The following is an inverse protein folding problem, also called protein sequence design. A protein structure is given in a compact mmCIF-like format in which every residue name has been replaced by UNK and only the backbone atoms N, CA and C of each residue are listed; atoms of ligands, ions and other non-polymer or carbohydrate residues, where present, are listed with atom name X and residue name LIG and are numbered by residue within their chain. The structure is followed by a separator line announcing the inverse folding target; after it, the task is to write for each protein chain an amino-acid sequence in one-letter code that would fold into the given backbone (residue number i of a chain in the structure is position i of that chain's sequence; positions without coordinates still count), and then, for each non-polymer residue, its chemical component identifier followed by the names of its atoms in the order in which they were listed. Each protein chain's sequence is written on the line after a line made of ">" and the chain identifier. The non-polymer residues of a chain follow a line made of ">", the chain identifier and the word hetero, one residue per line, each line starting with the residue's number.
data_IF_282902270003
#
_entry.id   IF_282902270003
#
_cell.length_a   1.000
_cell.length_b   1.000
_cell.length_c   1.000
_cell.angle_alpha   90.00
_cell.angle_beta   90.00
_cell.angle_gamma   90.00
#
_symmetry.space_group_name_H-M   'P 1'
#
loop_
_entity.id
_entity.type
_entity.pdbx_description
1 polymer ?
#
# COMPACT_ATOMS: atom_id res chain seq x y z
N UNK A 1 9.00 -25.42 5.92
CA UNK A 1 9.39 -24.18 5.69
C UNK A 1 10.48 -23.60 5.24
N UNK A 2 11.17 -23.23 4.17
CA UNK A 2 12.56 -23.23 3.60
C UNK A 2 12.80 -21.90 4.51
N UNK A 3 13.88 -21.72 4.39
CA UNK A 3 14.49 -20.47 5.20
C UNK A 3 14.37 -19.61 3.48
N UNK A 4 13.52 -18.59 3.82
CA UNK A 4 13.26 -17.80 2.81
C UNK A 4 14.64 -16.14 3.05
N UNK A 5 15.44 -16.51 4.63
CA UNK A 5 16.03 -15.30 4.85
C UNK A 5 17.58 -14.96 3.62
N UNK A 6 17.67 -15.97 2.50
CA UNK A 6 18.83 -15.54 2.04
C UNK A 6 18.42 -14.57 0.49
N UNK A 7 17.28 -14.96 0.78
CA UNK A 7 16.16 -14.34 -0.74
C UNK A 7 16.17 -13.06 -0.45
N UNK A 8 15.51 -12.72 0.84
CA UNK A 8 15.19 -11.56 1.04
C UNK A 8 16.04 -10.38 1.61
N UNK A 9 17.63 -10.91 2.03
CA UNK A 9 18.99 -10.41 1.63
C UNK A 9 19.11 -9.57 0.55
N UNK A 10 19.20 -9.88 -0.79
CA UNK A 10 19.43 -10.13 -1.95
C UNK A 10 18.53 -9.21 -2.29
N UNK A 11 17.36 -8.93 -2.55
CA UNK A 11 16.16 -8.12 -2.69
C UNK A 11 16.16 -6.76 -1.43
N UNK A 12 16.79 -6.90 -0.31
CA UNK A 12 17.10 -5.33 0.67
C UNK A 12 18.31 -4.80 -0.23
N UNK A 13 19.35 -4.88 -1.07
CA UNK A 13 20.44 -4.33 -1.60
C UNK A 13 20.28 -3.62 -2.86
N UNK A 14 19.66 -4.39 -3.81
CA UNK A 14 19.21 -4.13 -4.80
C UNK A 14 18.38 -3.09 -5.02
N UNK A 15 16.89 -3.30 -4.68
CA UNK A 15 15.62 -2.57 -4.41
C UNK A 15 15.13 -1.61 -3.25
N UNK A 16 16.29 -1.35 -2.56
CA UNK A 16 15.22 -0.23 -1.01
C UNK A 16 14.99 0.79 -1.65
N UNK A 17 15.21 1.66 -2.46
CA UNK A 17 15.06 2.60 -3.13
C UNK A 17 13.44 2.92 -3.65
N UNK A 18 13.12 1.73 -4.66
CA UNK A 18 12.50 1.75 -5.71
C UNK A 18 11.05 1.25 -4.17
N UNK A 19 11.55 0.11 -2.98
CA UNK A 19 10.36 0.11 -1.98
C UNK A 19 10.40 1.02 -0.93
N UNK A 20 11.51 1.87 -0.39
CA UNK A 20 11.11 2.88 0.11
C UNK A 20 10.21 4.00 -0.29
N UNK A 21 10.76 4.35 -1.71
CA UNK A 21 9.73 5.17 -2.54
C UNK A 21 8.32 4.90 -2.91
N UNK A 22 8.16 3.40 -2.99
CA UNK A 22 6.79 2.92 -2.99
C UNK A 22 6.15 2.99 -1.77
N UNK A 23 6.35 2.78 -0.63
CA UNK A 23 5.83 2.69 0.62
C UNK A 23 5.66 4.52 0.95
N UNK A 24 6.74 5.13 0.68
CA UNK A 24 6.88 6.47 1.19
C UNK A 24 5.37 7.44 0.23
N UNK A 25 5.52 6.82 -1.22
CA UNK A 25 4.11 7.63 -1.78
C UNK A 25 2.86 7.16 -1.45
N UNK A 26 2.68 5.47 -1.03
CA UNK A 26 2.00 5.31 -0.11
C UNK A 26 1.27 5.31 1.01
N UNK A 27 2.24 6.10 1.71
CA UNK A 27 2.20 6.33 3.47
C UNK A 27 1.38 8.14 2.86
N UNK A 28 2.31 8.76 1.66
CA UNK A 28 1.73 10.06 1.61
C UNK A 28 0.16 10.50 1.40
N UNK A 29 -0.14 9.11 0.62
CA UNK A 29 -1.21 8.64 -0.49
C UNK A 29 -2.43 8.45 0.69
N UNK A 30 -2.28 7.91 2.03
CA UNK A 30 -2.77 7.87 2.64
C UNK A 30 -3.30 9.31 3.71
N UNK A 31 -1.93 9.96 4.25
CA UNK A 31 -2.03 10.71 5.35
C UNK A 31 -2.62 11.82 4.48
N UNK A 32 -2.19 12.28 3.25
CA UNK A 32 -3.17 13.24 2.34
C UNK A 32 -4.55 13.03 2.31
N UNK A 33 -5.12 11.76 2.31
CA UNK A 33 -6.37 11.50 2.49
C UNK A 33 -7.08 11.50 3.93
N UNK A 34 -6.16 11.32 5.22
CA UNK A 34 -6.92 11.66 6.06
C UNK A 34 -6.96 13.11 6.52
N UNK A 35 -6.10 14.03 6.44
CA UNK A 35 -6.09 15.62 6.18
C UNK A 35 -7.20 15.89 5.36
N UNK A 36 -7.54 15.63 4.00
CA UNK A 36 -8.69 15.93 3.42
C UNK A 36 -10.06 15.70 4.43
N UNK A 37 -10.29 14.43 4.98
CA UNK A 37 -11.45 14.14 5.68
C UNK A 37 -11.25 15.29 7.05
N UNK A 38 -10.14 15.41 7.31
CA UNK A 38 -10.01 16.05 8.74
C UNK A 38 -9.70 17.96 7.94
N UNK A 39 -9.26 18.26 7.32
CA UNK A 39 -9.55 19.71 6.66
C UNK A 39 -11.35 19.85 6.57
N UNK A 40 -11.69 18.96 5.12
CA UNK A 40 -13.08 18.86 4.97
C UNK A 40 -13.69 19.00 6.63
N UNK A 41 -13.81 18.12 7.59
CA UNK A 41 -15.16 18.15 8.50
C UNK A 41 -14.62 19.41 8.71
N UNK A 42 -13.20 19.71 9.65
CA UNK A 42 -13.39 21.32 10.19
C UNK A 42 -14.07 22.08 9.40
N UNK A 43 -13.62 22.39 8.20
CA UNK A 43 -14.33 23.30 7.10
C UNK A 43 -15.84 23.46 7.34
N UNK A 44 -16.20 22.19 6.98
CA UNK A 44 -18.09 22.17 7.22
C UNK A 44 -18.86 22.63 8.47
N UNK A 45 -17.68 22.41 9.46
CA UNK A 45 -18.16 22.48 11.34
C UNK A 45 -18.49 23.97 11.37
N UNK A 46 -17.06 24.42 10.56
CA UNK A 46 -16.68 25.86 10.99
C UNK A 46 -18.00 27.19 9.93
N UNK A 47 -17.78 26.49 8.60
CA UNK A 47 -18.85 27.12 8.34
C UNK A 47 -20.31 26.97 8.17
N UNK A 48 -20.50 26.16 9.32
CA UNK A 48 -21.99 26.21 9.71
C UNK A 48 -22.25 26.93 10.66
N UNK A 49 -21.08 26.94 11.88
CA UNK A 49 -20.66 27.88 12.77
C UNK A 49 -20.79 29.46 12.58
N UNK A 50 -20.37 29.94 11.57
CA UNK A 50 -19.96 30.66 11.42
C UNK A 50 -21.36 31.43 10.93
N UNK A 51 -21.81 30.28 9.94
CA UNK A 51 -23.35 31.18 9.12
C UNK A 51 -24.57 31.16 10.14
N UNK A 52 -24.18 31.19 11.58
CA UNK A 52 -25.25 30.96 12.69
C UNK A 52 -24.85 32.67 13.04
N UNK A 53 -23.76 33.08 13.30
CA UNK A 53 -23.07 34.52 13.72
C UNK A 53 -22.99 35.38 12.79
N UNK A 54 -22.76 36.89 13.00
CA UNK A 54 -22.38 37.81 11.71
C UNK A 54 -21.21 37.90 11.68
N UNK A 55 -20.19 36.65 12.13
CA UNK A 55 -19.18 36.25 11.53
C UNK A 55 -19.19 35.57 9.72
N UNK A 56 -20.37 35.09 9.14
CA UNK A 56 -20.24 35.10 7.85
C UNK A 56 -19.68 35.17 6.96
N UNK A 57 -19.71 37.19 7.22
CA UNK A 57 -19.11 37.90 5.90
C UNK A 57 -17.56 38.14 6.08
N UNK A 58 -16.86 37.50 7.09
CA UNK A 58 -15.34 37.62 7.38
C UNK A 58 -14.56 36.48 7.11
N UNK A 59 -15.37 35.34 7.08
CA UNK A 59 -15.26 34.20 7.08
C UNK A 59 -14.37 33.42 5.98
N UNK A 60 -13.03 33.61 5.80
CA UNK A 60 -11.79 33.46 4.24
C UNK A 60 -12.40 32.19 4.10
N UNK A 61 -12.86 31.31 3.05
CA UNK A 61 -13.71 30.24 2.38
C UNK A 61 -11.72 30.23 1.46
N UNK A 62 -11.35 30.82 0.91
CA UNK A 62 -10.42 30.66 0.23
C UNK A 62 -8.93 29.69 0.65
N UNK A 63 -8.67 30.11 1.79
CA UNK A 63 -7.34 29.38 2.67
C UNK A 63 -7.40 28.15 2.72
N UNK A 64 -9.17 27.89 3.00
CA UNK A 64 -9.33 26.34 3.29
C UNK A 64 -9.69 25.79 2.18
N UNK A 65 -10.22 25.78 1.14
CA UNK A 65 -10.39 25.49 -0.52
C UNK A 65 -9.41 25.42 -0.92
N UNK A 66 -8.06 26.14 -1.37
CA UNK A 66 -7.10 26.05 -1.43
C UNK A 66 -6.08 25.04 -1.17
N UNK A 67 -6.15 24.66 0.35
CA UNK A 67 -5.67 23.61 1.27
C UNK A 67 -6.41 22.27 0.53
N UNK A 68 -7.69 22.11 0.68
CA UNK A 68 -8.09 20.78 -0.28
C UNK A 68 -7.75 20.69 -1.68
N UNK A 69 -7.58 21.42 -1.97
CA UNK A 69 -7.02 21.40 -3.72
C UNK A 69 -5.36 21.01 -3.41
N UNK A 70 -4.74 21.58 -2.66
CA UNK A 70 -3.34 21.03 -2.66
C UNK A 70 -3.09 19.69 -2.10
N UNK A 71 -3.67 19.73 -1.29
CA UNK A 71 -3.91 18.15 -0.72
C UNK A 71 -4.73 17.04 -1.50
N UNK A 72 -5.67 17.31 -2.05
CA UNK A 72 -6.25 16.29 -3.58
C UNK A 72 -5.06 16.16 -4.67
N UNK A 73 -4.16 17.33 -4.89
CA UNK A 73 -3.19 17.14 -5.86
C UNK A 73 -2.39 16.44 -5.23
N UNK A 74 -1.58 16.36 -4.21
CA UNK A 74 -0.79 15.36 -3.46
C UNK A 74 -1.05 13.85 -3.43
N UNK A 75 -2.53 13.95 -3.01
CA UNK A 75 -3.03 12.48 -3.23
C UNK A 75 -2.76 11.89 -4.19
N UNK A 76 -3.75 12.93 -5.39
CA UNK A 76 -3.47 12.32 -6.60
C UNK A 76 -2.12 12.00 -7.31
N UNK A 77 -1.39 12.33 -7.08
CA UNK A 77 0.10 12.53 -7.52
C UNK A 77 1.10 11.56 -6.63
N UNK A 78 0.91 11.34 -5.51
CA UNK A 78 1.20 9.94 -4.62
C UNK A 78 0.97 8.66 -4.96
N UNK A 79 -0.32 8.84 -5.71
CA UNK A 79 -1.16 7.86 -5.66
C UNK A 79 -0.61 7.19 -7.26
N UNK A 80 -0.27 8.13 -8.59
CA UNK A 80 0.11 7.77 -9.46
C UNK A 80 1.63 7.71 -9.45
N UNK A 81 2.58 7.70 -8.39
CA UNK A 81 3.98 7.37 -8.18
C UNK A 81 3.83 6.25 -7.50
N UNK A 82 3.19 5.91 -6.73
CA UNK A 82 3.03 4.16 -6.33
C UNK A 82 2.35 3.49 -7.48
N UNK A 83 1.60 3.55 -8.20
CA UNK A 83 1.16 2.55 -8.94
C UNK A 83 2.39 2.82 -10.05
N UNK A 84 3.12 3.64 -10.35
CA UNK A 84 4.00 3.56 -11.16
C UNK A 84 4.94 2.67 -10.59
N UNK A 85 5.94 2.64 -9.51
CA UNK A 85 6.19 2.24 -9.02
C UNK A 85 6.10 0.28 -8.55
N UNK A 86 4.59 -0.37 -8.83
CA UNK A 86 4.54 -1.15 -8.71
C UNK A 86 4.01 -2.00 -9.95
N UNK A 87 3.42 -1.06 -10.53
CA UNK A 87 3.10 -1.57 -12.08
C UNK A 87 4.83 -1.69 -12.70
N UNK A 88 5.82 -1.28 -12.71
CA UNK A 88 7.13 -1.42 -13.12
C UNK A 88 7.90 -2.68 -12.44
N UNK A 89 7.30 -2.82 -11.24
CA UNK A 89 7.58 -4.46 -10.53
C UNK A 89 6.74 -5.43 -11.34
N UNK A 90 5.41 -5.40 -11.53
CA UNK A 90 4.79 -6.51 -12.00
C UNK A 90 5.23 -6.87 -13.95
N UNK A 91 5.63 -5.78 -14.44
CA UNK A 91 5.91 -5.54 -15.44
C UNK A 91 7.52 -6.36 -15.76
N UNK A 92 8.43 -5.89 -14.60
CA UNK A 92 9.83 -6.73 -14.44
C UNK A 92 9.89 -8.08 -14.27
N UNK A 93 8.48 -8.31 -13.14
CA UNK A 93 8.50 -9.61 -13.43
C UNK A 93 7.99 -10.74 -14.78
N UNK A 94 6.88 -10.03 -15.08
CA UNK A 94 6.33 -10.45 -16.90
C UNK A 94 7.82 -10.70 -17.77
N UNK A 95 9.20 -9.50 -17.67
CA UNK A 95 10.23 -9.74 -18.43
C UNK A 95 10.50 -10.73 -17.89
N UNK A 96 11.01 -11.05 -17.40
CA UNK A 96 12.23 -12.26 -16.71
C UNK A 96 11.51 -13.43 -16.26
N UNK A 97 9.97 -13.90 -16.27
CA UNK A 97 9.31 -15.04 -17.19
C UNK A 97 9.29 -14.96 -18.48
N UNK A 98 9.79 -14.14 -19.41
CA UNK A 98 9.00 -14.45 -20.78
C UNK A 98 11.00 -14.88 -21.24
N UNK A 99 12.12 -14.08 -20.94
CA UNK A 99 13.26 -14.29 -20.83
C UNK A 99 13.59 -16.17 -20.51
N UNK A 100 13.15 -16.28 -19.18
CA UNK A 100 13.53 -18.03 -18.84
C UNK A 100 13.24 -18.53 -19.87
N UNK A 101 11.35 -18.36 -19.52
CA UNK A 101 10.79 -19.08 -20.96
C UNK A 101 11.65 -19.35 -22.21
N UNK A 102 12.15 -18.51 -22.80
CA UNK A 102 12.67 -18.16 -23.72
C UNK A 102 14.11 -19.47 -23.98
N UNK A 103 15.08 -18.49 -23.01
CA UNK A 103 16.00 -19.32 -22.73
C UNK A 103 16.43 -20.79 -22.62
N UNK A 104 15.29 -21.43 -21.42
CA UNK A 104 14.86 -23.02 -21.05
C UNK A 104 14.47 -23.75 -22.35
N UNK A 105 13.74 -23.51 -23.31
CA UNK A 105 13.08 -23.88 -24.53
C UNK A 105 14.51 -23.77 -25.51
N UNK A 106 15.56 -22.85 -25.48
CA UNK A 106 16.61 -22.74 -26.82
C UNK A 106 17.38 -23.70 -26.55
N UNK A 107 17.42 -24.59 -25.77
CA UNK A 107 18.36 -25.79 -25.73
C UNK A 107 17.95 -27.22 -26.48
N UNK A 108 18.49 -27.93 -27.33
CA UNK A 108 17.95 -29.32 -27.47
C UNK A 108 17.08 -30.27 -26.66
N UNK A 109 17.59 -30.52 -25.84
CA UNK A 109 17.04 -31.41 -24.93
C UNK A 109 15.69 -30.73 -23.93
N UNK A 110 15.65 -29.34 -23.92
CA UNK A 110 14.32 -28.65 -23.46
C UNK A 110 13.45 -28.41 -24.22
N UNK A 111 13.52 -28.86 -25.59
CA UNK A 111 12.58 -28.80 -26.84
C UNK A 111 11.94 -30.51 -26.56
N UNK A 112 12.68 -31.38 -26.53
CA UNK A 112 12.08 -32.76 -26.15
C UNK A 112 11.10 -33.04 -24.62
N UNK A 113 11.93 -32.16 -23.64
CA UNK A 113 11.07 -32.10 -22.64
C UNK A 113 9.63 -32.04 -22.34
N UNK A 114 9.73 -30.48 -23.06
CA UNK A 114 8.57 -29.30 -23.57
C UNK A 114 7.51 -30.31 -24.24
N UNK A 115 7.86 -31.63 -25.37
CA UNK A 115 6.60 -32.22 -25.59
C UNK A 115 5.89 -33.19 -24.63
N UNK A 116 6.81 -33.41 -24.19
CA UNK A 116 6.67 -34.83 -23.02
C UNK A 116 5.81 -33.47 -21.70
N UNK A 117 6.13 -32.67 -21.08
CA UNK A 117 5.57 -32.65 -19.93
C UNK A 117 5.66 -30.79 -19.66
N UNK A 118 4.99 -30.00 -20.33
CA UNK A 118 5.16 -28.74 -20.68
C UNK A 118 4.71 -27.89 -19.54
N UNK A 119 3.87 -28.38 -18.81
CA UNK A 119 3.21 -27.05 -17.35
C UNK A 119 3.90 -27.48 -15.99
N UNK A 120 4.76 -28.54 -15.87
CA UNK A 120 4.89 -28.76 -14.56
C UNK A 120 6.12 -27.56 -14.15
N UNK A 121 7.41 -27.97 -14.83
CA UNK A 121 8.70 -27.49 -14.68
C UNK A 121 8.72 -26.19 -14.63
N UNK A 122 8.19 -25.56 -15.52
CA UNK A 122 7.26 -23.71 -15.60
C UNK A 122 6.99 -23.32 -14.22
N UNK A 123 6.05 -24.34 -14.03
CA UNK A 123 5.33 -23.82 -12.59
C UNK A 123 6.08 -23.65 -11.51
N UNK A 124 6.69 -24.50 -11.40
CA UNK A 124 7.86 -24.79 -10.23
C UNK A 124 8.76 -23.17 -9.81
N UNK A 125 9.66 -23.26 -11.00
CA UNK A 125 10.62 -22.01 -10.87
C UNK A 125 10.32 -20.78 -11.19
N UNK A 126 8.40 -20.10 -11.41
CA UNK A 126 8.04 -19.04 -11.91
C UNK A 126 7.20 -19.07 -10.44
N UNK A 127 6.79 -19.69 -10.19
CA UNK A 127 5.62 -19.41 -8.98
C UNK A 127 6.30 -19.68 -7.68
N UNK A 128 7.29 -20.00 -7.31
CA UNK A 128 8.31 -19.33 -6.03
C UNK A 128 8.75 -18.28 -5.93
N UNK A 129 9.77 -17.29 -7.27
CA UNK A 129 9.78 -16.31 -7.45
C UNK A 129 9.04 -15.00 -7.45
N UNK A 130 7.63 -15.16 -8.45
CA UNK A 130 6.43 -14.28 -8.63
C UNK A 130 6.24 -14.33 -6.75
N UNK A 131 5.39 -15.55 -6.36
CA UNK A 131 5.03 -15.46 -4.89
C UNK A 131 5.86 -14.50 -4.27
N UNK A 132 7.21 -14.29 -3.94
CA UNK A 132 8.18 -13.78 -2.97
C UNK A 132 8.18 -12.29 -3.40
N UNK A 133 8.04 -11.66 -4.90
CA UNK A 133 8.15 -10.79 -5.24
C UNK A 133 6.53 -10.02 -5.08
N UNK A 134 5.83 -10.66 -5.52
CA UNK A 134 3.86 -10.25 -4.81
C UNK A 134 3.70 -10.32 -3.91
N UNK A 135 4.10 -11.15 -2.74
CA UNK A 135 3.77 -11.02 -0.96
C UNK A 135 4.85 -9.79 -0.57
N UNK A 136 5.83 -9.60 -0.87
CA UNK A 136 6.46 -8.25 -0.59
C UNK A 136 5.74 -6.78 -1.10
N UNK A 137 5.63 -6.82 -2.65
CA UNK A 137 5.18 -5.62 -2.78
C UNK A 137 3.99 -5.32 -2.40
N UNK A 138 2.93 -6.36 -2.70
CA UNK A 138 1.54 -6.49 -2.44
C UNK A 138 0.96 -6.54 -1.25
N UNK A 139 1.74 -7.07 -0.12
CA UNK A 139 1.12 -7.32 1.19
C UNK A 139 2.20 -6.52 2.12
N UNK A 140 3.86 -6.68 2.16
CA UNK A 140 4.18 -6.24 3.01
C UNK A 140 4.61 -4.56 3.33
N UNK A 141 4.21 -4.14 1.69
CA UNK A 141 4.49 -2.88 1.70
C UNK A 141 3.47 -1.95 1.78
N UNK A 142 1.94 -2.26 1.48
CA UNK A 142 0.83 -1.98 2.23
C UNK A 142 0.22 -1.72 3.75
N UNK A 143 0.74 -3.02 4.15
CA UNK A 143 1.08 -3.49 5.79
C UNK A 143 1.89 -2.23 6.38
N UNK A 144 2.93 -2.07 6.31
CA UNK A 144 4.15 -1.32 6.55
C UNK A 144 3.43 0.00 6.77
N UNK A 145 3.01 0.39 5.79
CA UNK A 145 2.30 2.35 5.05
C UNK A 145 1.08 2.00 6.33
N UNK A 146 0.42 1.05 6.03
CA UNK A 146 -1.13 1.02 7.13
C UNK A 146 -0.78 1.21 8.92
N UNK A 147 0.28 0.53 8.63
CA UNK A 147 0.82 0.74 10.59
C UNK A 147 1.41 1.91 10.48
N UNK A 148 2.50 2.14 9.98
CA UNK A 148 3.12 3.61 10.05
C UNK A 148 1.92 4.44 9.72
N UNK A 149 1.19 4.76 9.12
CA UNK A 149 0.18 5.73 9.50
C UNK A 149 -0.76 6.31 10.09
N UNK A 150 -1.53 4.20 10.84
CA UNK A 150 -2.04 4.85 11.73
C UNK A 150 -1.17 4.70 12.67
N UNK A 151 -0.24 4.83 13.17
CA UNK A 151 0.67 4.83 14.40
C UNK A 151 1.24 6.55 14.36
N UNK A 152 1.47 7.39 13.08
CA UNK A 152 1.28 8.73 13.20
C UNK A 152 0.52 9.66 13.44
N UNK A 153 -0.95 9.03 13.16
CA UNK A 153 -2.50 9.62 13.20
C UNK A 153 -2.49 9.40 14.82
N UNK A 154 -2.67 8.12 15.06
CA UNK A 154 -2.96 7.89 16.89
C UNK A 154 -1.89 9.04 17.27
N UNK A 155 -0.68 8.94 17.25
CA UNK A 155 0.55 9.41 18.32
C UNK A 155 0.31 11.19 17.89
N UNK A 156 -0.71 11.78 16.61
CA UNK A 156 -1.07 12.82 16.43
C UNK A 156 -2.54 13.55 17.23
N UNK A 157 -3.24 12.42 17.23
CA UNK A 157 -4.45 12.28 18.42
C UNK A 157 -4.13 12.53 19.47
N UNK A 158 -3.21 11.14 20.47
CA UNK A 158 -3.18 11.74 21.20
C UNK A 158 -2.15 13.01 22.14
N UNK A 159 -1.27 13.50 21.33
CA UNK A 159 -1.19 14.76 21.81
C UNK A 159 -1.94 16.34 21.19
N UNK A 160 -2.76 15.98 20.46
CA UNK A 160 -3.47 16.71 20.61
C UNK A 160 -5.15 16.98 20.90
N UNK A 161 -5.74 15.77 21.24
CA UNK A 161 -7.25 14.94 21.99
C UNK A 161 -7.55 13.47 22.01
N UNK A 162 -6.44 13.86 23.20
CA UNK A 162 -6.48 11.89 24.22
C UNK A 162 -7.76 11.18 23.74
N UNK A 163 -8.70 11.79 24.26
CA UNK A 163 -9.92 11.19 24.09
C UNK A 163 -10.68 10.13 22.94
N UNK A 164 -9.93 11.35 22.13
CA UNK A 164 -10.27 10.80 20.74
C UNK A 164 -9.04 9.79 19.82
N UNK A 165 -8.21 9.64 20.62
CA UNK A 165 -7.36 7.99 20.03
C UNK A 165 -7.71 7.19 20.95
N UNK A 166 -8.15 7.22 22.41
CA UNK A 166 -8.63 5.97 22.52
C UNK A 166 -9.78 4.83 21.75
N UNK A 167 -10.60 5.70 21.44
CA UNK A 167 -11.44 4.83 19.91
C UNK A 167 -10.68 4.11 18.99
N UNK A 168 -9.42 5.24 18.52
CA UNK A 168 -8.74 4.91 17.70
C UNK A 168 -7.85 3.23 17.91
N UNK A 169 -7.74 3.70 19.08
CA UNK A 169 -6.41 2.40 19.34
C UNK A 169 -7.22 0.86 19.54
N UNK A 170 -8.64 1.28 19.86
CA UNK A 170 -9.22 0.00 20.15
C UNK A 170 -9.81 -0.48 18.53
N UNK A 171 -10.68 0.30 17.95
CA UNK A 171 -10.96 0.41 16.35
C UNK A 171 -10.36 -0.16 15.30
N UNK A 172 -8.87 0.48 15.24
CA UNK A 172 -8.27 0.15 14.40
C UNK A 172 -7.61 -1.48 14.32
N UNK A 173 -6.79 -1.68 15.29
CA UNK A 173 -6.21 -3.44 15.55
C UNK A 173 -7.70 -4.27 15.22
N UNK A 174 -8.68 -3.77 15.64
CA UNK A 174 -9.98 -5.01 15.24
C UNK A 174 -10.51 -4.85 13.99
N UNK A 175 -10.33 -4.04 12.94
CA UNK A 175 -11.23 -3.47 11.65
C UNK A 175 -9.70 -4.00 10.92
N UNK A 176 -8.19 -3.76 11.25
CA UNK A 176 -7.30 -4.10 10.20
C UNK A 176 -6.85 -5.56 10.76
N UNK A 177 -6.89 -6.07 12.01
CA UNK A 177 -5.88 -7.01 12.13
C UNK A 177 -7.19 -8.11 12.66
N UNK A 178 -7.82 -8.43 13.47
CA UNK A 178 -8.70 -9.28 13.95
C UNK A 178 -10.12 -10.13 13.21
N UNK A 179 -10.54 -8.66 12.35
CA UNK A 179 -11.55 -9.20 11.48
C UNK A 179 -10.90 -9.70 10.08
N UNK A 180 -9.82 -9.60 9.39
CA UNK A 180 -9.27 -10.06 8.45
C UNK A 180 -8.55 -11.90 9.37
N UNK A 181 -7.94 -11.81 10.52
CA UNK A 181 -7.81 -12.86 10.80
C UNK A 181 -9.05 -13.48 11.26
N UNK A 182 -10.20 -13.69 11.75
CA UNK A 182 -11.60 -14.46 11.57
C UNK A 182 -11.70 -14.83 10.38
N UNK A 183 -11.71 -14.47 9.63
CA UNK A 183 -12.39 -14.55 7.63
C UNK A 183 -11.22 -15.45 7.61
N UNK A 184 -10.10 -15.03 7.67
CA UNK A 184 -8.78 -15.87 7.13
C UNK A 184 -8.89 -17.41 8.04
N UNK A 185 -9.73 -17.44 9.18
CA UNK A 185 -9.55 -18.46 10.03
C UNK A 185 -11.09 -19.36 9.87
N UNK A 186 -12.38 -18.47 9.67
CA UNK A 186 -13.01 -19.15 8.60
C UNK A 186 -13.38 -19.75 7.68
N UNK A 187 -12.23 -19.20 6.52
CA UNK A 187 -12.23 -19.62 5.15
C UNK A 187 -10.95 -21.10 5.79
N UNK A 188 -10.66 -21.51 6.44
CA UNK A 188 -9.58 -22.31 6.78
C UNK A 188 -10.41 -23.35 7.61
N UNK A 189 -11.15 -23.65 8.15
CA UNK A 189 -12.43 -24.81 8.00
C UNK A 189 -13.57 -25.15 7.36
N UNK A 190 -12.75 -26.97 6.68
CA UNK A 190 -13.36 -27.35 5.76
C UNK A 190 -15.31 -27.05 5.66
#
# INVERSE_FOLDING_TARGET
>A
MKPLSPIMALFWQERRSALLGGAAMMAMTLLAGIALLGLSGWFITATALAGLTSAALAFDVFIPGAGIRLLALVRTGARYGERLVTHDATLRVLAGLRERLFRGHATTEGAEALQRRPARLLFRLTSEVDALDSLYLRVLAPLTAALLVSLAVLAGLWLAAPALAWPLLVLLPLAGGLLPWWIARAALRP
#
